data_IF_153715401006
#
_entry.id   IF_153715401006
#
_cell.length_a   1.000
_cell.length_b   1.000
_cell.length_c   1.000
_cell.angle_alpha   90.00
_cell.angle_beta   90.00
_cell.angle_gamma   90.00
#
_symmetry.space_group_name_H-M   'P 1'
#
loop_
_entity.id
_entity.type
_entity.pdbx_description
1 polymer ?
#
# COMPACT_ATOMS: atom_id res chain seq x y z
N UNK A 1 -5.08 15.22 57.94
CA UNK A 1 -5.62 16.25 56.93
C UNK A 1 -5.52 15.82 55.36
N UNK A 2 -6.43 15.22 54.58
CA UNK A 2 -6.26 14.41 53.78
C UNK A 2 -7.80 14.27 52.68
N UNK A 3 -7.64 14.27 51.49
CA UNK A 3 -8.94 13.94 50.83
C UNK A 3 -9.66 15.47 50.12
N UNK A 4 -8.73 15.76 49.00
CA UNK A 4 -9.42 16.79 48.05
C UNK A 4 -9.11 16.47 46.15
N UNK A 5 -8.71 15.41 46.37
CA UNK A 5 -8.13 14.98 44.72
C UNK A 5 -8.93 13.68 44.02
N UNK A 6 -9.55 13.17 44.34
CA UNK A 6 -10.47 12.10 43.31
C UNK A 6 -11.83 12.35 43.19
N UNK A 7 -11.80 13.38 42.39
CA UNK A 7 -13.15 13.41 41.69
C UNK A 7 -13.28 14.36 40.39
N UNK A 8 -11.91 14.02 39.13
CA UNK A 8 -12.02 14.54 38.17
C UNK A 8 -11.68 13.25 36.90
N UNK A 9 -12.39 11.68 37.44
CA UNK A 9 -11.84 10.85 36.43
C UNK A 9 -13.22 10.12 35.74
N UNK A 10 -14.46 10.60 36.10
CA UNK A 10 -16.04 10.00 35.96
C UNK A 10 -16.62 10.89 35.16
N UNK A 11 -15.93 12.60 34.77
CA UNK A 11 -16.67 13.39 34.33
C UNK A 11 -17.01 13.52 32.65
N UNK A 12 -16.03 12.81 32.31
CA UNK A 12 -15.52 12.67 30.81
C UNK A 12 -16.56 11.25 29.71
N UNK A 13 -16.97 10.24 30.23
CA UNK A 13 -18.09 9.51 29.85
C UNK A 13 -19.35 10.19 29.65
N UNK A 14 -19.70 11.25 30.36
CA UNK A 14 -20.89 11.56 30.32
C UNK A 14 -21.13 12.52 29.37
N UNK A 15 -19.87 13.32 29.05
CA UNK A 15 -19.57 14.09 27.85
C UNK A 15 -20.52 14.11 26.53
N UNK A 16 -19.95 12.81 26.41
CA UNK A 16 -20.45 12.39 24.69
C UNK A 16 -21.62 12.21 24.36
N UNK A 17 -22.36 13.10 24.28
CA UNK A 17 -23.94 13.21 23.80
C UNK A 17 -23.83 12.27 22.78
N UNK A 18 -25.45 11.56 22.09
CA UNK A 18 -25.62 10.23 21.42
C UNK A 18 -25.10 11.22 19.28
N UNK A 19 -25.71 12.40 20.01
CA UNK A 19 -25.29 13.05 18.46
C UNK A 19 -24.12 13.36 17.97
N UNK A 20 -22.98 13.46 18.65
CA UNK A 20 -21.84 14.26 19.50
C UNK A 20 -21.07 12.76 18.68
N UNK A 21 -20.83 11.54 19.48
CA UNK A 21 -21.10 10.44 19.19
C UNK A 21 -20.46 9.83 17.30
N UNK A 22 -21.56 10.43 16.90
CA UNK A 22 -22.12 10.06 15.67
C UNK A 22 -21.05 11.52 14.70
N UNK A 23 -21.43 12.64 14.92
CA UNK A 23 -20.49 13.32 13.98
C UNK A 23 -18.92 12.91 14.12
N UNK A 24 -18.51 12.64 15.80
CA UNK A 24 -17.03 12.28 15.82
C UNK A 24 -16.90 10.78 15.38
N UNK A 25 -17.79 9.56 14.54
CA UNK A 25 -17.58 8.55 14.07
C UNK A 25 -17.42 8.72 12.82
N UNK A 26 -18.35 9.58 12.22
CA UNK A 26 -18.58 10.06 10.68
C UNK A 26 -17.17 11.00 10.60
N UNK A 27 -16.52 11.23 11.37
CA UNK A 27 -15.61 12.32 10.77
C UNK A 27 -14.32 11.97 10.64
N UNK A 28 -14.06 10.60 11.60
CA UNK A 28 -12.88 10.04 11.47
C UNK A 28 -12.83 8.99 10.82
N UNK A 29 -14.01 8.23 10.07
CA UNK A 29 -14.57 7.37 8.84
C UNK A 29 -14.44 8.33 7.40
N UNK A 30 -14.34 8.93 7.37
CA UNK A 30 -14.86 9.81 5.92
C UNK A 30 -13.37 10.43 5.90
N UNK A 31 -12.44 10.42 6.80
CA UNK A 31 -10.84 11.05 7.07
C UNK A 31 -10.21 9.61 6.62
N UNK A 32 -10.46 8.74 7.29
CA UNK A 32 -9.86 7.31 6.76
C UNK A 32 -9.92 7.11 5.29
N UNK A 33 -11.20 7.26 4.80
CA UNK A 33 -11.35 6.86 3.55
C UNK A 33 -10.85 7.85 2.09
N UNK A 34 -10.91 9.04 2.55
CA UNK A 34 -10.12 9.69 1.96
C UNK A 34 -8.53 9.46 1.81
N UNK A 35 -7.82 9.39 3.18
CA UNK A 35 -6.74 9.04 2.96
C UNK A 35 -6.32 7.37 2.59
N UNK A 36 -7.24 6.67 2.43
CA UNK A 36 -7.41 5.48 1.68
C UNK A 36 -7.31 5.63 -0.15
N UNK A 37 -8.53 6.55 -0.09
CA UNK A 37 -8.60 6.92 -1.28
C UNK A 37 -7.76 7.39 -2.16
N UNK A 38 -6.82 8.05 -1.87
CA UNK A 38 -5.18 9.22 -2.23
C UNK A 38 -4.60 7.89 -2.48
N UNK A 39 -4.22 7.32 -1.36
CA UNK A 39 -3.53 5.98 -1.36
C UNK A 39 -3.77 5.11 -2.43
N UNK A 40 -4.85 4.68 -2.52
CA UNK A 40 -4.99 4.14 -3.57
C UNK A 40 -5.04 4.62 -4.94
N UNK A 41 -5.32 5.71 -5.28
CA UNK A 41 -5.56 6.68 -6.20
C UNK A 41 -4.06 6.87 -6.96
N UNK A 42 -2.84 7.28 -5.87
CA UNK A 42 -1.44 7.00 -6.23
C UNK A 42 -0.91 5.66 -6.90
N UNK A 43 -1.69 4.39 -6.17
CA UNK A 43 -1.22 3.20 -6.58
C UNK A 43 -1.99 2.52 -8.41
N UNK A 44 -2.85 2.99 -8.27
CA UNK A 44 -4.06 3.27 -9.71
C UNK A 44 -2.93 4.16 -10.84
N UNK A 45 -2.62 5.54 -10.35
CA UNK A 45 -1.96 6.22 -11.21
C UNK A 45 -0.83 5.27 -12.03
N UNK A 46 -0.21 5.55 -10.62
CA UNK A 46 1.47 4.47 -11.11
C UNK A 46 1.20 3.36 -11.43
N UNK A 47 0.04 2.89 -11.97
CA UNK A 47 0.01 1.31 -12.58
C UNK A 47 -1.05 1.50 -14.37
N UNK A 48 -1.13 2.86 -14.53
CA UNK A 48 -1.93 3.28 -15.74
C UNK A 48 -1.40 3.77 -16.93
N UNK A 49 0.08 3.51 -16.79
CA UNK A 49 1.11 4.18 -17.75
C UNK A 49 1.54 3.29 -18.20
N UNK A 50 1.00 1.71 -18.06
CA UNK A 50 1.65 0.75 -18.41
C UNK A 50 2.41 -0.47 -17.80
N UNK A 51 2.58 -1.47 -17.14
CA UNK A 51 2.89 -2.61 -16.28
C UNK A 51 3.09 -2.44 -15.01
N UNK A 52 2.51 -2.26 -14.25
CA UNK A 52 3.08 -2.77 -12.94
C UNK A 52 4.14 -3.79 -12.67
N UNK A 53 5.22 -3.74 -13.25
CA UNK A 53 6.36 -4.87 -13.29
C UNK A 53 7.32 -4.42 -11.85
N UNK A 54 7.00 -4.93 -10.59
CA UNK A 54 7.99 -5.00 -9.50
C UNK A 54 9.15 -5.62 -10.13
N UNK A 55 9.11 -7.03 -11.08
CA UNK A 55 9.49 -7.71 -11.40
C UNK A 55 9.62 -7.68 -12.97
N UNK A 56 10.70 -7.09 -13.96
CA UNK A 56 10.49 -7.48 -15.17
C UNK A 56 11.28 -8.63 -16.00
N UNK A 57 10.77 -9.78 -16.89
CA UNK A 57 11.68 -10.66 -17.45
C UNK A 57 11.80 -10.52 -19.16
N UNK A 58 13.26 -9.71 -18.80
CA UNK A 58 13.39 -10.28 -20.15
C UNK A 58 14.40 -10.93 -21.06
N UNK A 59 13.84 -11.61 -21.78
CA UNK A 59 14.27 -12.96 -22.78
C UNK A 59 14.82 -12.43 -23.65
N UNK A 60 16.20 -12.84 -23.72
CA UNK A 60 16.96 -12.52 -24.95
C UNK A 60 17.48 -13.75 -25.21
N UNK A 61 17.62 -13.73 -26.83
CA UNK A 61 18.47 -15.12 -27.54
C UNK A 61 19.59 -15.42 -27.14
N UNK A 62 19.76 -16.50 -27.55
CA UNK A 62 21.46 -16.47 -27.36
C UNK A 62 22.28 -16.04 -28.15
N UNK A 63 21.57 -15.92 -29.28
CA UNK A 63 22.53 -15.89 -30.72
C UNK A 63 22.73 -17.15 -31.46
N UNK A 64 22.43 -18.36 -30.92
CA UNK A 64 22.86 -19.46 -31.31
C UNK A 64 22.26 -19.78 -32.42
N UNK A 65 23.02 -21.24 -33.70
CA UNK A 65 21.93 -21.30 -34.63
C UNK A 65 21.73 -22.93 -34.09
N UNK A 66 20.00 -22.93 -34.01
CA UNK A 66 19.51 -24.56 -33.38
C UNK A 66 20.02 -25.53 -34.45
N UNK A 67 20.89 -26.42 -33.63
CA UNK A 67 21.03 -27.74 -33.90
C UNK A 67 20.84 -28.72 -33.19
N UNK A 68 21.11 -29.53 -33.75
CA UNK A 68 21.30 -31.29 -33.09
C UNK A 68 21.74 -31.44 -32.14
N UNK A 69 22.82 -30.69 -31.36
CA UNK A 69 23.60 -30.60 -30.71
C UNK A 69 23.05 -30.22 -29.00
N UNK A 70 23.64 -31.37 -28.29
CA UNK A 70 22.94 -31.22 -26.76
C UNK A 70 23.80 -30.28 -26.16
N UNK A 71 23.06 -29.34 -25.46
CA UNK A 71 24.32 -28.43 -23.95
C UNK A 71 24.20 -26.98 -24.73
N UNK A 72 23.76 -26.50 -25.59
CA UNK A 72 23.42 -25.46 -26.17
C UNK A 72 22.35 -24.48 -25.20
N UNK A 73 23.18 -23.17 -24.48
CA UNK A 73 22.36 -22.01 -24.32
C UNK A 73 21.44 -21.39 -25.39
N UNK A 74 20.00 -21.18 -25.39
CA UNK A 74 19.40 -21.20 -26.30
C UNK A 74 18.84 -19.74 -26.11
N UNK A 75 18.25 -19.51 -25.05
CA UNK A 75 17.80 -18.22 -24.12
C UNK A 75 18.51 -18.24 -22.92
N UNK A 76 18.91 -16.78 -22.54
CA UNK A 76 18.75 -16.30 -21.32
C UNK A 76 17.69 -15.26 -20.77
N UNK A 77 17.37 -15.78 -19.67
CA UNK A 77 16.43 -14.82 -18.82
C UNK A 77 17.10 -14.25 -17.79
N UNK A 78 16.57 -12.87 -17.96
CA UNK A 78 17.35 -12.13 -16.65
C UNK A 78 16.10 -11.21 -15.82
N UNK A 79 16.35 -11.32 -14.90
CA UNK A 79 15.35 -10.13 -14.24
C UNK A 79 15.74 -8.70 -13.88
N UNK A 80 14.68 -8.15 -14.57
CA UNK A 80 15.10 -6.57 -14.28
C UNK A 80 14.44 -6.12 -12.84
N UNK A 81 15.08 -5.66 -11.66
CA UNK A 81 14.89 -5.25 -11.35
C UNK A 81 13.46 -4.44 -11.69
N UNK A 82 12.49 -4.08 -11.33
CA UNK A 82 11.74 -2.99 -12.26
C UNK A 82 12.27 -1.89 -10.86
N UNK A 83 11.92 -0.44 -11.59
CA UNK A 83 12.45 0.93 -10.97
C UNK A 83 12.12 0.89 -9.87
N UNK A 84 13.36 1.46 -8.93
CA UNK A 84 13.16 1.32 -7.64
C UNK A 84 12.20 2.11 -7.47
N UNK A 85 11.54 2.03 -5.89
CA UNK A 85 10.00 2.91 -5.82
C UNK A 85 10.43 4.20 -5.00
N UNK A 86 11.01 5.26 -5.90
CA UNK A 86 11.05 6.13 -5.41
C UNK A 86 10.28 7.21 -4.27
#
# INVERSE_FOLDING_TARGET
>A
MEDKNMKNENMNEEAVSPVIATILMVAITVVLAGVLYVWASQLAEGNTDGDFSMYDFEVNSAGTTFSTATGEAVVYVSLDAGDELS
#
